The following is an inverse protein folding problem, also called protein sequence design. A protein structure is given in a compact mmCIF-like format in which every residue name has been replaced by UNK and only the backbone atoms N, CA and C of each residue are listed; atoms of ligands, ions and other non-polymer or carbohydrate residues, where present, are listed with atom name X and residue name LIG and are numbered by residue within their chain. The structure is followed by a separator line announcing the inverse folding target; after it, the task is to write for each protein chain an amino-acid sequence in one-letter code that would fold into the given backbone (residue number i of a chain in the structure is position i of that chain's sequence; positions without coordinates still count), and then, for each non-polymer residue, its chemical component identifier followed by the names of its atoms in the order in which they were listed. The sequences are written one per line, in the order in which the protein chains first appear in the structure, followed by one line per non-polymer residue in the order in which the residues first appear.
data_IF_247668732383
#
_entry.id   IF_247668732383
#
_cell.length_a   1.000
_cell.length_b   1.000
_cell.length_c   1.000
_cell.angle_alpha   90.00
_cell.angle_beta   90.00
_cell.angle_gamma   90.00
#
_symmetry.space_group_name_H-M   'P 1'
#
loop_
_entity.id
_entity.type
_entity.pdbx_description
1 polymer ?
#
# COMPACT_ATOMS: atom_id res chain seq x y z
N UNK A 1 -13.67 14.65 -0.72
CA UNK A 1 -13.71 14.17 0.70
C UNK A 1 -13.08 14.09 1.43
N UNK A 2 -13.14 14.34 2.41
CA UNK A 2 -12.23 14.40 3.53
C UNK A 2 -12.97 13.63 4.85
N UNK A 3 -12.15 12.66 5.55
CA UNK A 3 -12.89 11.99 6.58
C UNK A 3 -11.56 12.31 7.83
N UNK A 4 -11.90 12.19 8.98
CA UNK A 4 -11.47 12.72 10.37
C UNK A 4 -11.36 12.10 11.72
N UNK A 5 -10.27 11.67 12.85
CA UNK A 5 -10.10 11.11 13.74
C UNK A 5 -11.09 11.92 14.51
N UNK A 6 -11.47 11.39 15.89
CA UNK A 6 -12.20 11.87 17.03
C UNK A 6 -11.49 13.30 17.19
N UNK A 7 -10.12 12.87 17.05
CA UNK A 7 -9.24 13.71 17.31
C UNK A 7 -9.18 15.44 16.77
N UNK A 8 -10.09 15.21 15.40
CA UNK A 8 -10.17 16.33 14.57
C UNK A 8 -8.94 15.90 13.31
N UNK A 9 -7.77 15.15 13.40
CA UNK A 9 -6.83 14.89 12.65
C UNK A 9 -7.59 14.13 11.18
N UNK A 10 -7.12 14.29 10.37
CA UNK A 10 -7.00 14.48 8.87
C UNK A 10 -7.05 12.59 8.86
N UNK A 11 -7.95 11.84 8.59
CA UNK A 11 -7.81 9.66 8.75
C UNK A 11 -7.31 10.08 6.81
N UNK A 12 -8.29 10.50 6.33
CA UNK A 12 -8.45 9.86 4.81
C UNK A 12 -8.72 11.38 4.06
N UNK A 13 -8.21 11.19 2.86
CA UNK A 13 -9.18 12.06 1.86
C UNK A 13 -8.62 12.05 0.51
N UNK A 14 -9.39 12.82 -0.55
CA UNK A 14 -9.36 12.45 -2.12
C UNK A 14 -8.76 13.89 -2.73
N UNK A 15 -7.72 13.77 -3.23
CA UNK A 15 -7.35 14.95 -3.71
C UNK A 15 -7.72 14.99 -5.28
N UNK A 16 -8.12 16.22 -5.51
CA UNK A 16 -8.94 16.48 -6.73
C UNK A 16 -7.74 17.38 -7.89
N UNK A 17 -7.68 17.11 -8.85
CA UNK A 17 -7.28 18.22 -9.95
C UNK A 17 -7.99 18.16 -11.26
N UNK A 18 -8.28 19.68 -11.63
CA UNK A 18 -9.43 19.81 -12.42
C UNK A 18 -10.68 19.86 -12.33
N UNK A 19 -11.21 19.11 -11.25
CA UNK A 19 -12.25 18.35 -10.35
C UNK A 19 -12.09 16.96 -11.08
N UNK A 20 -11.14 16.15 -11.65
CA UNK A 20 -10.70 14.94 -10.79
C UNK A 20 -10.22 14.31 -10.13
N UNK A 21 -10.64 13.20 -9.38
CA UNK A 21 -9.95 12.66 -8.36
C UNK A 21 -8.70 12.23 -8.83
N UNK A 22 -7.51 12.45 -8.38
CA UNK A 22 -6.17 11.70 -8.69
C UNK A 22 -5.13 11.61 -7.47
N UNK A 23 -5.31 11.39 -6.01
CA UNK A 23 -5.21 11.08 -5.34
C UNK A 23 -5.98 10.28 -4.30
N UNK A 24 -5.69 9.07 -3.71
CA UNK A 24 -6.32 9.18 -2.51
C UNK A 24 -5.58 8.53 -1.18
N UNK A 25 -5.40 9.25 -0.21
CA UNK A 25 -4.53 9.20 1.23
C UNK A 25 -5.24 8.70 2.24
N UNK A 26 -4.30 8.50 2.66
CA UNK A 26 -4.71 8.07 4.40
C UNK A 26 -3.64 8.60 5.78
N UNK A 27 -3.91 8.95 6.57
CA UNK A 27 -2.95 9.56 7.81
C UNK A 27 -3.29 8.55 8.77
N UNK A 28 -2.10 8.09 9.73
CA UNK A 28 -2.27 7.78 11.20
C UNK A 28 -2.74 9.32 11.86
N UNK A 29 -3.52 8.34 13.51
CA UNK A 29 -4.38 9.29 13.82
C UNK A 29 -3.42 10.71 14.50
N UNK A 30 -1.97 10.61 14.59
CA UNK A 30 -0.71 11.03 14.74
C UNK A 30 -0.59 12.36 13.81
N UNK A 31 -0.99 12.23 12.44
CA UNK A 31 -1.10 12.69 11.17
C UNK A 31 -0.03 12.65 10.06
N UNK A 32 0.74 11.60 11.12
CA UNK A 32 1.68 11.14 10.01
C UNK A 32 1.00 10.62 8.72
N UNK A 33 1.87 10.68 7.18
CA UNK A 33 1.38 9.91 6.61
C UNK A 33 1.30 8.44 6.28
N UNK A 34 0.43 7.57 6.13
CA UNK A 34 -0.32 6.52 5.80
C UNK A 34 0.40 5.70 4.63
N UNK A 35 -0.42 6.14 3.52
CA UNK A 35 -0.07 5.95 2.00
C UNK A 35 -0.90 6.72 1.39
N UNK A 36 -0.33 6.73 0.52
CA UNK A 36 -0.92 7.68 -0.79
C UNK A 36 -0.98 7.20 -2.06
N UNK A 37 -2.24 6.83 -2.79
CA UNK A 37 -1.93 5.92 -3.96
C UNK A 37 -2.94 7.30 -5.10
N UNK A 38 -2.17 7.14 -6.45
CA UNK A 38 -2.51 7.82 -7.64
C UNK A 38 -3.74 6.64 -8.12
N UNK A 39 -4.77 7.40 -8.62
CA UNK A 39 -6.09 7.01 -9.20
C UNK A 39 -6.04 8.05 -10.71
N UNK A 40 -6.05 6.87 -11.55
CA UNK A 40 -6.85 6.84 -13.18
C UNK A 40 -7.51 6.82 -13.21
N UNK A 41 -9.34 7.31 -14.00
CA UNK A 41 -10.45 6.75 -14.33
C UNK A 41 -10.70 6.41 -12.94
N UNK A 42 -10.70 6.90 -12.03
CA UNK A 42 -11.10 5.93 -10.66
C UNK A 42 -10.42 4.24 -10.16
N UNK A 43 -9.47 4.55 -10.68
CA UNK A 43 -9.07 2.82 -10.52
C UNK A 43 -7.42 3.37 -9.80
N UNK A 44 -6.60 2.71 -9.16
CA UNK A 44 -5.55 2.95 -8.19
C UNK A 44 -4.30 2.09 -9.56
N UNK A 45 -4.07 3.58 -9.94
CA UNK A 45 -2.66 3.13 -10.76
C UNK A 45 -1.65 4.20 -10.66
N UNK A 46 -0.26 3.09 -10.66
CA UNK A 46 1.10 3.79 -10.52
C UNK A 46 1.52 3.35 -9.09
N UNK A 47 2.59 4.37 -8.54
CA UNK A 47 3.53 3.49 -7.52
C UNK A 47 2.27 3.90 -6.21
N UNK A 48 2.57 2.83 -5.67
CA UNK A 48 2.28 2.86 -3.76
C UNK A 48 3.60 2.95 -3.37
N UNK A 49 2.79 3.68 -2.02
CA UNK A 49 4.16 3.60 -0.32
C UNK A 49 3.16 3.86 0.22
N UNK A 50 3.31 2.59 1.27
CA UNK A 50 2.53 2.95 2.62
C UNK A 50 4.20 2.66 3.67
N UNK A 51 3.96 3.28 4.62
CA UNK A 51 4.32 3.87 5.99
C UNK A 51 3.84 3.39 6.87
N UNK A 52 4.79 3.02 8.00
CA UNK A 52 4.47 2.67 9.23
C UNK A 52 4.38 3.56 9.81
N UNK A 53 3.97 4.08 11.04
CA UNK A 53 3.65 5.27 11.48
C UNK A 53 4.94 6.13 12.07
N UNK A 54 5.94 5.60 12.24
CA UNK A 54 7.04 6.15 12.28
C UNK A 54 7.76 6.82 11.18
N UNK A 55 6.99 6.57 10.12
CA UNK A 55 7.36 7.57 8.84
C UNK A 55 8.54 6.49 7.81
N UNK A 56 9.01 5.19 8.61
CA UNK A 56 9.82 4.54 7.65
C UNK A 56 8.81 3.30 6.67
N UNK A 57 9.19 3.39 5.29
CA UNK A 57 8.33 2.32 4.79
C UNK A 57 8.18 1.00 4.98
N UNK A 58 7.25 0.23 5.19
CA UNK A 58 6.40 -0.09 5.23
C UNK A 58 6.11 -1.46 3.65
N UNK A 59 5.74 -0.82 2.77
CA UNK A 59 4.91 -1.58 1.76
C UNK A 59 5.81 -0.32 0.04
N UNK A 60 5.83 -1.09 -0.47
CA UNK A 60 5.95 -0.36 -2.13
C UNK A 60 6.03 -0.93 -3.35
N UNK A 61 5.40 -0.48 -4.25
CA UNK A 61 4.98 -1.42 -5.60
C UNK A 61 4.48 -0.35 -6.57
N UNK A 62 3.85 -1.38 -7.48
CA UNK A 62 3.08 -0.07 -8.88
C UNK A 62 1.78 -1.40 -8.91
N UNK A 63 1.09 -0.84 -8.87
CA UNK A 63 -0.72 -0.78 -9.18
C UNK A 63 -0.69 -0.43 -10.96
N UNK A 64 -2.07 -1.50 -11.11
CA UNK A 64 -2.03 -0.71 -12.57
C UNK A 64 -3.75 -1.29 -12.36
N UNK A 65 -4.86 -1.07 -12.70
CA UNK A 65 -5.93 -0.97 -12.64
C UNK A 65 -6.01 -1.45 -11.35
N UNK A 66 -5.68 -1.37 -10.31
CA UNK A 66 -5.82 -2.35 -8.78
C UNK A 66 -5.18 -3.51 -9.05
N UNK A 67 -4.16 -3.75 -9.98
CA UNK A 67 -3.72 -5.11 -9.63
C UNK A 67 -2.17 -4.67 -9.63
N UNK A 68 -1.49 -5.88 -8.90
CA UNK A 68 -0.09 -5.93 -9.09
C UNK A 68 0.69 -5.74 -10.49
N UNK A 69 1.47 -5.19 -10.83
CA UNK A 69 2.30 -5.42 -12.16
C UNK A 69 3.40 -5.55 -12.34
N UNK A 70 3.96 -5.89 -10.89
CA UNK A 70 5.58 -6.01 -11.00
C UNK A 70 6.08 -6.50 -9.61
N UNK A 71 7.24 -6.58 -8.80
CA UNK A 71 7.19 -6.81 -7.47
C UNK A 71 6.99 -5.49 -6.22
N UNK A 72 6.49 -5.94 -5.80
CA UNK A 72 5.82 -5.36 -4.18
C UNK A 72 7.30 -5.73 -3.57
N UNK A 73 7.83 -4.52 -2.36
CA UNK A 73 8.74 -4.72 -1.48
C UNK A 73 7.99 -4.31 -0.23
N UNK A 74 8.32 -5.59 0.49
CA UNK A 74 7.83 -5.56 2.41
C UNK A 74 9.05 -5.24 2.80
N UNK A 75 9.17 -3.72 4.07
CA UNK A 75 9.99 -3.70 4.59
C UNK A 75 9.39 -4.33 6.52
N UNK A 76 10.55 -4.52 7.46
CA UNK A 76 10.27 -4.30 8.83
C UNK A 76 10.63 -3.07 9.34
N UNK A 77 9.80 -2.33 10.38
CA UNK A 77 9.68 -1.64 10.95
C UNK A 77 10.96 -0.96 11.47
N UNK A 78 12.17 -1.51 11.43
CA UNK A 78 13.38 -1.18 11.64
C UNK A 78 13.83 -0.71 9.56
N UNK A 79 13.11 -1.05 8.69
CA UNK A 79 13.29 -0.28 7.61
C UNK A 79 14.09 -1.24 6.49
N UNK A 80 14.72 -2.23 7.05
CA UNK A 80 15.03 -3.59 6.22
C UNK A 80 13.95 -4.27 5.89
N UNK A 81 14.40 -4.91 4.27
CA UNK A 81 13.66 -5.66 3.46
C UNK A 81 13.13 -6.86 3.89
N UNK A 82 12.19 -7.15 4.01
CA UNK A 82 11.73 -8.08 4.13
C UNK A 82 11.67 -9.07 3.25
N UNK A 83 10.42 -8.99 1.93
CA UNK A 83 10.30 -9.59 1.27
C UNK A 83 10.11 -9.08 -0.02
N UNK A 84 10.57 -9.24 -1.35
CA UNK A 84 10.19 -8.92 -2.95
C UNK A 84 8.89 -9.93 -3.06
N UNK A 85 7.84 -9.60 -3.71
CA UNK A 85 6.56 -10.67 -4.09
C UNK A 85 6.48 -10.06 -4.96
N UNK A 86 6.17 -11.16 -5.99
CA UNK A 86 4.95 -10.93 -7.38
C UNK A 86 3.95 -11.65 -7.52
N UNK A 87 2.73 -11.45 -8.47
CA UNK A 87 1.83 -12.70 -8.85
C UNK A 87 2.22 -14.30 -8.49
N UNK A 88 3.82 -14.42 -8.87
CA UNK A 88 3.77 -15.65 -8.77
C UNK A 88 5.12 -16.70 -7.78
N UNK A 89 5.69 -15.38 -7.18
CA UNK A 89 6.84 -16.13 -6.27
C UNK A 89 6.56 -14.88 -5.04
N UNK A 90 7.15 -15.48 -3.95
CA UNK A 90 7.84 -14.86 -2.62
C UNK A 90 9.26 -14.83 -2.79
N UNK A 91 10.18 -14.10 -2.51
CA UNK A 91 11.54 -14.13 -2.25
C UNK A 91 12.01 -13.22 -0.87
N UNK A 92 12.10 -14.39 -0.04
CA UNK A 92 12.24 -13.81 1.46
C UNK A 92 13.48 -13.39 1.48
N UNK A 93 14.20 -12.00 2.16
CA UNK A 93 15.33 -11.50 2.21
C UNK A 93 16.04 -11.99 4.17
N UNK A 94 17.39 -12.32 4.08
CA UNK A 94 18.09 -12.21 5.17
C UNK A 94 18.62 -11.26 6.06
N UNK A 95 19.23 -11.17 7.03
CA UNK A 95 19.64 -9.95 7.58
C UNK A 95 20.41 -9.46 7.04
N UNK A 96 21.09 -9.61 5.59
CA UNK A 96 22.86 -9.37 5.02
C UNK A 96 21.54 -8.60 3.44
N UNK A 97 20.57 -8.46 3.54
CA UNK A 97 19.71 -8.10 2.41
C UNK A 97 20.07 -9.38 1.16
N UNK A 98 20.11 -10.10 1.36
CA UNK A 98 20.60 -11.20 0.87
C UNK A 98 18.92 -11.51 0.00
N UNK A 99 18.74 -11.88 -1.75
CA UNK A 99 17.16 -12.54 -1.67
C UNK A 99 17.57 -14.26 -1.53
N UNK A 100 16.73 -14.45 -0.75
CA UNK A 100 16.56 -16.48 -0.41
C UNK A 100 15.77 -16.74 -2.04
N UNK A 101 15.87 -18.15 -2.09
CA UNK A 101 15.16 -19.33 -2.65
C UNK A 101 13.71 -19.07 -3.48
N UNK A 102 13.11 -18.45 -4.21
CA UNK A 102 11.98 -18.31 -4.62
C UNK A 102 11.14 -19.61 -3.69
N UNK A 103 9.89 -18.77 -3.11
CA UNK A 103 9.18 -20.02 -2.43
C UNK A 103 7.94 -19.57 -3.27
N UNK A 104 7.84 -20.91 -4.12
CA UNK A 104 6.42 -21.24 -4.97
C UNK A 104 5.46 -21.87 -3.58
N UNK A 105 4.75 -20.99 -2.70
CA UNK A 105 3.69 -21.56 -2.18
C UNK A 105 2.47 -21.02 -2.43
N UNK A 106 1.51 -21.21 -3.22
CA UNK A 106 -0.06 -20.23 -3.25
C UNK A 106 -0.60 -20.25 -1.51
N UNK A 107 -0.38 -20.92 -0.70
CA UNK A 107 -1.05 -20.00 0.12
C UNK A 107 -0.33 -18.99 0.87
N UNK A 108 1.06 -18.87 0.83
CA UNK A 108 1.96 -17.43 1.04
C UNK A 108 1.60 -16.33 0.34
N UNK A 109 1.47 -16.72 -1.28
CA UNK A 109 1.04 -15.90 -2.50
C UNK A 109 -0.48 -15.23 -1.46
N UNK A 110 -1.72 -15.99 -1.51
CA UNK A 110 -2.35 -15.90 -0.71
C UNK A 110 -2.83 -15.06 0.41
N UNK A 111 -2.27 -15.14 1.33
CA UNK A 111 -2.33 -14.50 2.75
C UNK A 111 -1.62 -12.93 2.56
N UNK A 112 -0.17 -13.01 1.93
CA UNK A 112 -0.15 -11.80 1.06
C UNK A 112 -1.44 -10.88 0.31
N UNK A 113 -1.98 -11.34 -0.55
CA UNK A 113 -2.55 -10.97 -1.17
C UNK A 113 -3.61 -10.79 -0.65
N UNK A 114 -3.95 -11.01 0.64
CA UNK A 114 -5.12 -10.90 1.92
C UNK A 114 -4.40 -9.72 2.84
N UNK A 115 -3.30 -9.84 3.27
CA UNK A 115 -2.97 -8.37 3.48
C UNK A 115 -2.78 -7.04 3.02
N UNK A 116 -2.38 -7.15 1.67
CA UNK A 116 -2.55 -6.43 0.58
C UNK A 116 -3.85 -5.75 0.17
N UNK A 117 -4.91 -6.56 0.16
CA UNK A 117 -6.09 -5.92 0.36
C UNK A 117 -6.53 -5.21 1.40
N UNK A 118 -6.31 -5.95 2.82
CA UNK A 118 -6.78 -5.38 3.97
C UNK A 118 -6.44 -4.13 4.10
N UNK A 119 -4.97 -3.67 3.74
CA UNK A 119 -4.19 -2.34 3.72
C UNK A 119 -4.65 -1.46 2.86
N UNK A 120 -5.17 -1.75 1.32
CA UNK A 120 -5.90 -1.40 0.31
C UNK A 120 -7.71 -1.04 0.71
N UNK A 121 -8.22 -2.14 0.93
CA UNK A 121 -9.27 -2.43 1.54
C UNK A 121 -9.82 -1.62 2.54
N UNK A 122 -8.63 -0.62 3.23
CA UNK A 122 -9.08 0.33 4.56
C UNK A 122 -10.27 1.74 3.84
N UNK A 123 -10.22 1.60 2.69
CA UNK A 123 -11.93 2.67 2.52
C UNK A 123 -12.26 1.93 0.84
N UNK A 124 -13.06 0.87 1.12
CA UNK A 124 -14.15 1.11 -0.34
C UNK A 124 -15.37 1.44 0.30
N UNK A 125 -14.80 2.12 1.67
CA UNK A 125 -16.08 3.10 1.62
C UNK A 125 -16.46 4.14 0.99
N UNK A 126 -16.78 4.20 -0.03
CA UNK A 126 -17.53 5.02 -0.70
C UNK A 126 -16.95 6.20 -1.41
N UNK A 127 -16.10 5.09 -2.77
CA UNK A 127 -16.02 6.06 -3.85
C UNK A 127 -17.30 5.20 -4.57
N UNK A 128 -18.81 5.33 -4.17
CA UNK A 128 -20.28 5.23 -5.04
C UNK A 128 -20.49 6.30 -5.37
N UNK A 129 -20.63 6.67 -6.73
CA UNK A 129 -20.95 7.75 -7.26
C UNK A 129 -22.01 9.24 -6.63
#
# INVERSE_FOLDING_TARGET
MINYYPNGNIKAELILKDDEIVFYTSRYENGNLHFMIPLVNKKYNGNIIVYYENGKIALQGNLKDGEIIDYFYIFQRNGMLKYKYNNYEVLKVNEDNLLLEPIKIESEIQEFKICLSQLIKIEDYNIKE
#
